data_IF_007870046433
#
_entry.id   IF_007870046433
#
_cell.length_a   1.000
_cell.length_b   1.000
_cell.length_c   1.000
_cell.angle_alpha   90.00
_cell.angle_beta   90.00
_cell.angle_gamma   90.00
#
_symmetry.space_group_name_H-M   'P 1'
#
loop_
_entity.id
_entity.type
_entity.pdbx_description
1 polymer ?
#
# COMPACT_ATOMS: atom_id res chain seq x y z
N UNK A 1 -4.92 -6.78 -4.99
CA UNK A 1 -6.12 -5.66 -4.87
C UNK A 1 -6.23 -4.95 -6.41
N UNK A 2 -7.16 -5.27 -6.96
CA UNK A 2 -7.22 -4.65 -8.29
C UNK A 2 -7.65 -3.34 -8.02
N UNK A 3 -6.70 -2.18 -8.17
CA UNK A 3 -7.51 -1.09 -7.81
C UNK A 3 -6.65 -0.51 -6.94
N UNK A 4 -5.85 0.71 -7.08
CA UNK A 4 -5.19 0.94 -5.75
C UNK A 4 -6.00 2.41 -5.23
N UNK A 5 -6.58 3.10 -5.76
CA UNK A 5 -7.79 4.80 -5.43
C UNK A 5 -8.30 4.43 -3.91
N UNK A 6 -8.86 5.22 -3.85
CA UNK A 6 -9.67 5.44 -2.44
C UNK A 6 -9.86 4.48 -1.33
N UNK A 7 -10.69 3.85 -2.36
CA UNK A 7 -10.75 2.73 -1.26
C UNK A 7 -10.20 1.87 -1.04
N UNK A 8 -9.13 1.32 -1.92
CA UNK A 8 -8.10 0.28 -1.82
C UNK A 8 -7.45 0.81 -0.58
N UNK A 9 -6.82 2.12 -0.86
CA UNK A 9 -5.87 2.52 0.33
C UNK A 9 -6.47 2.97 1.67
N UNK A 10 -7.39 3.01 1.41
CA UNK A 10 -8.53 3.07 2.86
C UNK A 10 -8.50 1.89 3.34
N UNK A 11 -8.84 0.64 2.55
CA UNK A 11 -9.12 -0.58 2.95
C UNK A 11 -7.63 -1.53 3.83
N UNK A 12 -6.45 -0.82 2.64
CA UNK A 12 -5.43 -0.90 3.18
C UNK A 12 -5.13 -0.65 4.65
N UNK A 13 -4.86 0.97 4.63
CA UNK A 13 -5.01 1.67 5.90
C UNK A 13 -5.39 1.19 7.07
N UNK A 14 -6.54 0.56 7.34
CA UNK A 14 -7.59 -0.25 7.73
C UNK A 14 -7.05 -1.73 8.29
N UNK A 15 -6.03 -2.64 7.32
CA UNK A 15 -5.82 -3.73 7.73
C UNK A 15 -4.43 -3.74 8.30
N UNK A 16 -3.53 -2.63 8.20
CA UNK A 16 -2.95 -2.26 8.91
C UNK A 16 -3.11 -1.45 10.44
N UNK A 17 -4.03 -0.59 10.51
CA UNK A 17 -4.27 0.01 11.77
C UNK A 17 -5.31 -1.38 12.23
N UNK A 18 -5.58 -1.80 12.35
CA UNK A 18 -6.20 -2.88 13.11
C UNK A 18 -5.34 -4.29 13.37
N UNK A 19 -4.19 -4.00 12.89
CA UNK A 19 -3.37 -5.20 13.37
C UNK A 19 -3.56 -6.72 12.55
N UNK A 20 -5.09 -6.59 11.45
CA UNK A 20 -4.90 -7.36 10.41
C UNK A 20 -4.04 -8.06 9.75
N UNK A 21 -2.88 -7.05 8.92
CA UNK A 21 -1.88 -7.36 8.02
C UNK A 21 -1.72 -8.49 8.21
N UNK A 22 -1.06 -9.57 9.57
CA UNK A 22 -0.65 -10.46 9.22
C UNK A 22 -1.48 -11.81 9.26
N UNK A 23 -2.82 -11.74 9.39
CA UNK A 23 -4.28 -12.33 8.97
C UNK A 23 -4.44 -12.43 7.86
N UNK A 24 -4.55 -11.21 6.87
CA UNK A 24 -4.70 -11.32 5.59
C UNK A 24 -3.81 -9.98 5.03
N UNK A 25 -2.87 -11.02 4.62
CA UNK A 25 -1.36 -10.46 3.76
C UNK A 25 -2.21 -9.65 2.40
N UNK A 26 -1.49 -8.29 1.77
CA UNK A 26 -2.10 -7.77 1.06
C UNK A 26 -0.67 -8.39 -0.04
N UNK A 27 -0.83 -8.71 -0.72
CA UNK A 27 0.42 -9.22 -1.47
C UNK A 27 1.11 -9.15 -2.66
N UNK A 28 0.49 -8.17 -3.78
CA UNK A 28 0.17 -7.96 -4.65
C UNK A 28 -1.20 -6.57 -5.01
N UNK A 29 -0.94 -5.46 -5.86
CA UNK A 29 -1.43 -4.52 -6.27
C UNK A 29 -1.81 -4.47 -7.73
N UNK A 30 -2.65 -4.40 -8.51
CA UNK A 30 -2.73 -3.74 -9.98
C UNK A 30 -3.39 -2.43 -9.58
N UNK A 31 -2.09 -1.87 -10.39
CA UNK A 31 -2.74 -0.60 -10.09
C UNK A 31 -2.30 0.41 -11.65
N UNK A 32 -2.69 1.29 -12.13
CA UNK A 32 -2.03 2.25 -13.60
C UNK A 32 -0.64 3.13 -13.04
N UNK A 33 -0.70 3.77 -11.99
CA UNK A 33 -0.26 4.73 -11.38
C UNK A 33 1.59 3.70 -11.06
N UNK A 34 2.62 4.57 -11.45
CA UNK A 34 4.02 4.16 -11.26
C UNK A 34 4.03 3.69 -9.69
N UNK A 35 4.93 3.00 -9.21
CA UNK A 35 5.63 2.38 -8.61
C UNK A 35 6.16 3.82 -7.22
N UNK A 36 6.51 4.55 -7.57
CA UNK A 36 6.56 5.88 -6.37
C UNK A 36 5.60 6.58 -6.66
N UNK A 37 4.72 6.90 -7.06
CA UNK A 37 3.38 7.34 -6.88
C UNK A 37 2.51 6.61 -5.68
N UNK A 38 2.66 5.03 -6.18
CA UNK A 38 1.90 4.07 -5.17
C UNK A 38 2.72 4.54 -3.87
N UNK A 39 3.60 4.31 -3.77
CA UNK A 39 4.20 4.60 -2.27
C UNK A 39 4.02 5.76 -1.59
N UNK A 40 4.26 6.78 -2.61
CA UNK A 40 3.61 8.23 -1.82
C UNK A 40 2.34 8.34 -1.62
N UNK A 41 1.15 7.71 -2.38
CA UNK A 41 -0.19 7.74 -2.17
C UNK A 41 -0.21 6.76 -0.99
N UNK A 42 0.33 5.45 -0.46
CA UNK A 42 -0.06 5.08 0.46
C UNK A 42 1.02 5.59 1.78
N UNK A 43 1.40 6.64 1.59
CA UNK A 43 2.18 7.36 3.15
C UNK A 43 1.66 8.45 3.31
N UNK A 44 1.25 8.58 2.13
CA UNK A 44 0.26 10.59 2.46
C UNK A 44 -0.91 10.33 1.86
N UNK A 45 -2.14 10.39 2.93
CA UNK A 45 -3.51 11.00 2.78
C UNK A 45 -3.62 11.85 3.09
N UNK A 46 -4.53 12.84 2.49
CA UNK A 46 -5.26 14.50 2.47
C UNK A 46 -5.86 14.13 4.00
N UNK A 47 -7.18 13.15 4.23
CA UNK A 47 -8.07 12.96 5.23
C UNK A 47 -7.54 12.15 6.12
N UNK A 48 -6.80 11.16 6.09
CA UNK A 48 -6.34 10.27 7.34
C UNK A 48 -5.33 10.38 7.62
N UNK A 49 -4.13 11.58 7.19
CA UNK A 49 -2.70 11.85 7.36
C UNK A 49 -1.65 11.08 6.79
N UNK A 50 -0.61 10.92 7.68
CA UNK A 50 0.48 10.11 7.15
C UNK A 50 -0.09 8.55 7.74
N UNK A 51 0.30 7.61 6.72
CA UNK A 51 -0.01 6.31 7.27
C UNK A 51 1.19 5.56 8.53
N UNK A 52 0.79 5.03 9.02
CA UNK A 52 1.88 4.83 10.48
C UNK A 52 2.59 4.25 10.35
N UNK A 53 2.94 2.89 9.37
CA UNK A 53 3.88 2.08 9.03
C UNK A 53 4.73 2.89 8.00
N UNK A 54 6.20 1.59 8.52
CA UNK A 54 7.19 2.58 7.12
C UNK A 54 6.49 1.82 5.81
N UNK A 55 6.89 3.12 4.57
CA UNK A 55 6.33 2.83 3.68
C UNK A 55 7.57 3.03 2.36
N UNK A 56 8.42 2.08 1.82
CA UNK A 56 9.55 2.74 0.82
C UNK A 56 9.56 1.70 -0.48
N UNK A 57 10.24 2.24 -1.62
CA UNK A 57 10.41 1.06 -2.59
C UNK A 57 11.86 0.51 -2.33
N UNK A 58 12.01 -0.74 -2.63
CA UNK A 58 12.96 -1.83 -2.36
C UNK A 58 12.79 -2.65 -3.66
N UNK A 59 13.60 -2.96 -4.37
CA UNK A 59 14.32 -4.18 -4.97
C UNK A 59 12.92 -4.12 -6.61
N UNK A 60 12.42 -3.07 -6.78
CA UNK A 60 11.19 -2.79 -8.06
C UNK A 60 10.07 -3.09 -7.04
N UNK A 61 9.93 -3.41 -5.96
CA UNK A 61 8.71 -3.64 -5.32
C UNK A 61 8.06 -2.60 -4.27
N UNK A 62 6.84 -2.25 -3.70
CA UNK A 62 6.57 -1.62 -2.61
C UNK A 62 6.42 -2.37 -1.50
N UNK A 63 7.56 -1.48 -0.31
CA UNK A 63 7.57 -2.56 0.73
C UNK A 63 6.83 -1.80 1.89
N UNK A 64 6.46 -2.63 2.62
CA UNK A 64 5.41 -2.08 4.13
C UNK A 64 5.56 -2.50 5.28
N UNK A 65 6.19 -1.82 6.17
CA UNK A 65 7.10 -2.44 7.41
C UNK A 65 7.43 -3.95 7.42
N UNK A 66 8.48 -3.80 6.00
CA UNK A 66 9.40 -4.71 5.88
C UNK A 66 8.62 -6.17 4.90
N UNK A 67 7.43 -5.99 4.65
CA UNK A 67 6.73 -6.97 3.75
C UNK A 67 6.54 -6.65 2.21
N UNK A 68 7.41 -6.99 1.44
CA UNK A 68 7.20 -6.43 0.04
C UNK A 68 5.65 -6.89 -0.64
N UNK A 69 5.43 -5.90 -1.50
CA UNK A 69 4.16 -6.15 -2.28
C UNK A 69 4.29 -5.88 -3.53
N UNK A 70 4.00 -6.76 -4.60
CA UNK A 70 4.29 -6.59 -6.12
C UNK A 70 2.85 -5.63 -6.44
N UNK A 71 3.64 -4.77 -7.61
CA UNK A 71 2.75 -3.63 -8.39
C UNK A 71 2.95 -3.79 -9.94
N UNK A 72 2.00 -4.04 -10.02
CA UNK A 72 1.58 -4.87 -11.49
C UNK A 72 0.51 -3.46 -12.52
N UNK A 73 1.04 -3.18 -13.59
CA UNK A 73 0.34 -2.39 -14.24
C UNK A 73 -0.41 -3.03 -15.50
N UNK A 74 -1.76 -3.61 -15.30
CA UNK A 74 -2.81 -4.58 -16.31
C UNK A 74 -3.68 -3.83 -16.27
#
# INVERSE_FOLDING_TARGET
MNGFGRVGRCVFRALHERGLASRLPVVAINELADLETVRYLTRYDSTHGRFPGQVRVAGGQLEVNGAPIAVSHV
#
